data_IF_041075628441
#
_entry.id   IF_041075628441
#
_cell.length_a   1.000
_cell.length_b   1.000
_cell.length_c   1.000
_cell.angle_alpha   90.00
_cell.angle_beta   90.00
_cell.angle_gamma   90.00
#
_symmetry.space_group_name_H-M   'P 1'
#
loop_
_entity.id
_entity.type
_entity.pdbx_description
1 polymer ?
#
# COMPACT_ATOMS: atom_id res chain seq x y z
N UNK A 1 22.73 0.39 -23.06
CA UNK A 1 23.33 0.15 -21.97
C UNK A 1 22.36 0.92 -21.01
N UNK A 2 21.05 1.06 -20.54
CA UNK A 2 20.40 1.79 -19.36
C UNK A 2 19.79 0.65 -18.79
N UNK A 3 20.76 -0.58 -17.98
CA UNK A 3 20.20 -1.12 -16.62
C UNK A 3 20.30 -0.69 -15.67
N UNK A 4 21.33 0.02 -15.29
CA UNK A 4 21.95 0.81 -14.16
C UNK A 4 21.16 1.59 -13.59
N UNK A 5 19.92 2.29 -13.74
CA UNK A 5 19.10 3.13 -13.23
C UNK A 5 17.69 2.84 -13.39
N UNK A 6 17.24 1.74 -13.44
CA UNK A 6 16.06 0.97 -13.68
C UNK A 6 16.07 0.86 -12.15
N UNK A 7 14.40 1.58 -11.62
CA UNK A 7 13.86 0.72 -9.97
C UNK A 7 13.77 -0.38 -10.48
N UNK A 8 13.72 -0.93 -11.15
CA UNK A 8 13.41 -2.68 -10.95
C UNK A 8 13.91 -2.95 -12.15
N UNK A 9 14.73 -4.28 -11.77
CA UNK A 9 15.29 -5.16 -12.82
C UNK A 9 14.73 -6.09 -13.80
N UNK A 10 14.87 -5.97 -15.17
CA UNK A 10 14.08 -7.58 -16.26
C UNK A 10 13.97 -8.43 -15.39
N UNK A 11 13.39 -9.27 -15.68
CA UNK A 11 13.05 -10.83 -14.75
C UNK A 11 13.36 -10.87 -13.86
N UNK A 12 13.10 -9.40 -12.94
CA UNK A 12 12.72 -9.96 -11.72
C UNK A 12 11.90 -9.35 -11.12
N UNK A 13 10.93 -10.27 -10.18
CA UNK A 13 10.05 -9.69 -9.29
C UNK A 13 10.18 -9.35 -8.06
N UNK A 14 9.52 -8.24 -7.89
CA UNK A 14 9.92 -7.82 -6.12
C UNK A 14 8.64 -7.96 -5.33
N UNK A 15 8.83 -8.52 -4.14
CA UNK A 15 7.50 -8.69 -3.48
C UNK A 15 7.98 -7.35 -2.25
N UNK A 16 6.90 -6.61 -1.80
CA UNK A 16 6.51 -5.48 -1.12
C UNK A 16 5.88 -5.79 0.06
N UNK A 17 6.53 -5.76 1.38
CA UNK A 17 5.41 -5.52 2.40
C UNK A 17 5.03 -4.21 2.36
N UNK A 18 3.43 -3.88 2.43
CA UNK A 18 2.66 -2.43 2.20
C UNK A 18 2.52 -2.48 4.14
N UNK A 19 2.44 -1.36 4.79
CA UNK A 19 2.06 -1.02 5.82
C UNK A 19 1.57 0.64 5.78
N UNK A 20 0.39 1.14 5.91
CA UNK A 20 -0.30 1.90 6.06
C UNK A 20 -1.14 2.38 7.02
N UNK A 21 -1.23 3.49 7.53
CA UNK A 21 -2.21 3.76 8.64
C UNK A 21 -2.48 4.92 9.03
N UNK A 22 -4.14 5.54 9.03
CA UNK A 22 -4.15 6.49 9.14
C UNK A 22 -5.20 7.24 10.54
N UNK A 23 -4.68 8.19 11.25
CA UNK A 23 -5.23 8.23 12.15
C UNK A 23 -5.79 9.54 12.58
N UNK A 24 -6.62 9.49 13.66
CA UNK A 24 -7.25 11.07 13.83
C UNK A 24 -6.99 11.35 15.30
N UNK A 25 -7.02 11.90 15.99
CA UNK A 25 -7.01 12.47 17.11
C UNK A 25 -6.87 13.84 17.84
N UNK A 26 -7.70 14.23 18.75
CA UNK A 26 -7.25 15.51 19.77
C UNK A 26 -6.15 15.60 20.92
N UNK A 27 -5.30 15.44 19.45
CA UNK A 27 -3.83 14.94 21.01
C UNK A 27 -3.15 16.13 21.89
N UNK A 28 -4.09 17.79 21.82
CA UNK A 28 -3.88 18.85 22.82
C UNK A 28 -4.58 18.53 23.98
N UNK A 29 -5.76 17.32 23.82
CA UNK A 29 -6.81 17.25 24.95
C UNK A 29 -6.31 15.53 25.76
N UNK A 30 -5.59 14.61 24.80
CA UNK A 30 -5.51 13.05 25.26
C UNK A 30 -4.95 12.80 24.28
N UNK A 31 -3.93 12.03 24.70
CA UNK A 31 -2.98 11.14 23.32
C UNK A 31 -3.66 9.98 22.77
N UNK A 32 -5.22 9.94 22.86
CA UNK A 32 -6.07 9.04 22.52
C UNK A 32 -6.09 9.04 20.85
N UNK A 33 -5.69 7.66 19.96
CA UNK A 33 -5.91 8.17 18.62
C UNK A 33 -6.97 6.95 17.95
N UNK A 34 -7.29 7.20 16.98
CA UNK A 34 -8.51 6.18 16.35
C UNK A 34 -8.15 6.87 14.95
N UNK A 35 -8.30 5.15 14.29
CA UNK A 35 -8.25 5.16 12.93
C UNK A 35 -8.25 3.90 12.31
N UNK A 36 -7.19 3.38 11.44
CA UNK A 36 -7.02 1.88 10.56
C UNK A 36 -5.64 2.24 10.36
N UNK A 37 -5.29 0.64 10.73
CA UNK A 37 -4.40 0.30 9.55
C UNK A 37 -4.60 -1.11 8.64
N UNK A 38 -3.92 -0.48 7.69
CA UNK A 38 -3.43 -1.19 6.52
C UNK A 38 -2.48 -2.59 5.99
N UNK A 39 -2.41 -3.49 6.19
CA UNK A 39 -1.28 -4.63 5.35
C UNK A 39 -1.61 -5.16 4.21
N UNK A 40 -0.76 -5.12 3.38
CA UNK A 40 -0.14 -6.34 2.43
C UNK A 40 0.42 -6.37 1.77
N UNK A 41 0.42 -7.36 0.90
CA UNK A 41 1.38 -7.65 -0.30
C UNK A 41 0.88 -6.70 -1.78
N UNK A 42 2.45 -6.17 -2.19
CA UNK A 42 2.23 -5.88 -3.31
C UNK A 42 3.43 -6.48 -4.00
N UNK A 43 3.33 -7.42 -5.53
CA UNK A 43 4.34 -7.66 -6.32
C UNK A 43 4.82 -6.53 -7.29
N UNK A 44 5.86 -6.73 -7.87
CA UNK A 44 6.15 -5.85 -8.89
C UNK A 44 7.09 -6.53 -9.91
N UNK A 45 6.94 -6.06 -11.15
CA UNK A 45 7.47 -6.88 -12.16
C UNK A 45 7.65 -5.58 -13.23
N UNK A 46 9.28 -4.96 -13.73
CA UNK A 46 9.10 -4.59 -15.08
C UNK A 46 8.46 -5.68 -16.65
N UNK A 47 7.96 -4.73 -16.92
CA UNK A 47 7.20 -5.35 -18.42
C UNK A 47 8.24 -5.16 -19.48
N UNK A 48 8.83 -3.29 -19.21
CA UNK A 48 9.84 -2.50 -20.21
C UNK A 48 9.65 -1.66 -19.42
N UNK A 49 10.92 -0.50 -20.01
CA UNK A 49 12.29 0.33 -19.20
C UNK A 49 10.87 1.39 -18.83
N UNK A 50 9.56 1.42 -19.32
CA UNK A 50 8.35 2.96 -19.05
C UNK A 50 6.95 2.10 -18.12
N UNK A 51 7.31 0.43 -17.82
CA UNK A 51 5.68 0.27 -17.67
C UNK A 51 6.39 -0.85 -16.68
N UNK A 52 5.73 -1.24 -15.78
CA UNK A 52 5.76 -1.77 -14.73
C UNK A 52 4.03 -2.62 -14.64
N UNK A 53 4.82 -3.81 -14.56
CA UNK A 53 2.71 -4.79 -13.77
C UNK A 53 2.99 -4.79 -12.32
N UNK A 54 1.89 -4.54 -11.69
CA UNK A 54 1.83 -5.03 -10.31
C UNK A 54 0.63 -5.38 -9.73
N UNK A 55 0.33 -6.38 -8.62
CA UNK A 55 -0.30 -6.76 -8.23
C UNK A 55 -0.46 -6.23 -6.60
N UNK A 56 -1.57 -6.42 -6.15
CA UNK A 56 -2.00 -6.40 -4.61
C UNK A 56 -2.25 -7.83 -4.23
N UNK A 57 -1.84 -7.84 -2.91
CA UNK A 57 -2.41 -9.57 -2.60
C UNK A 57 -2.76 -9.14 -0.83
N UNK A 58 -3.28 -10.17 -0.18
CA UNK A 58 -3.90 -10.45 1.18
C UNK A 58 -4.18 -8.71 1.82
N UNK A 59 -4.62 -8.13 1.29
CA UNK A 59 -5.41 -6.64 1.96
C UNK A 59 -5.67 -6.80 2.77
N UNK A 60 -5.58 -6.29 4.17
CA UNK A 60 -6.27 -6.66 5.26
C UNK A 60 -6.35 -5.13 6.10
N UNK A 61 -7.45 -4.68 7.11
CA UNK A 61 -7.07 -3.65 7.68
C UNK A 61 -7.44 -4.00 8.96
N UNK A 62 -7.25 -2.91 10.15
CA UNK A 62 -7.67 -3.16 11.71
C UNK A 62 -7.82 -2.13 11.93
N UNK A 63 -9.20 -1.83 12.38
CA UNK A 63 -9.13 -0.51 13.51
C UNK A 63 -8.48 -0.07 14.63
N UNK A 64 -7.93 0.88 14.80
CA UNK A 64 -7.43 1.39 15.90
C UNK A 64 -7.87 2.02 17.00
N UNK A 65 -7.66 2.02 18.12
CA UNK A 65 -8.47 2.64 18.99
C UNK A 65 -7.29 2.93 20.22
N UNK A 66 -6.57 3.32 20.51
CA UNK A 66 -5.66 3.57 21.11
C UNK A 66 -4.84 4.36 21.95
N UNK A 67 -4.82 4.50 23.26
CA UNK A 67 -3.38 5.65 23.63
C UNK A 67 -2.17 5.25 23.06
N UNK A 68 -2.06 6.47 22.63
CA UNK A 68 -0.45 6.67 22.01
C UNK A 68 -0.06 7.95 22.63
N UNK A 69 0.71 7.56 23.66
CA UNK A 69 1.44 8.94 24.50
C UNK A 69 2.61 9.10 23.75
N UNK A 70 3.03 8.24 22.98
CA UNK A 70 4.76 8.72 22.32
C UNK A 70 4.20 9.56 21.04
N UNK A 71 2.68 9.88 20.75
CA UNK A 71 2.55 10.04 19.65
C UNK A 71 1.83 9.09 18.62
N UNK A 72 1.68 9.95 17.08
CA UNK A 72 0.94 9.20 15.93
C UNK A 72 1.99 8.08 15.68
N UNK A 73 3.21 8.42 15.77
CA UNK A 73 4.68 7.54 14.77
C UNK A 73 4.69 6.30 16.06
N UNK A 74 4.32 6.26 16.96
CA UNK A 74 4.20 5.18 17.97
C UNK A 74 3.47 3.81 17.70
N UNK A 75 5.16 2.81 17.96
CA UNK A 75 4.65 1.43 17.33
C UNK A 75 2.72 1.13 18.33
N UNK A 76 1.77 0.14 17.28
CA UNK A 76 1.02 -0.78 17.68
C UNK A 76 1.14 -1.94 17.58
N UNK A 77 1.18 -2.56 19.16
CA UNK A 77 1.33 -4.30 19.07
C UNK A 77 0.34 -4.95 18.39
N UNK A 78 0.88 -5.79 17.44
CA UNK A 78 -0.08 -6.62 16.72
C UNK A 78 -1.09 -7.23 17.20
N UNK A 79 -1.13 -7.55 18.77
CA UNK A 79 -1.88 -7.99 19.48
C UNK A 79 -2.89 -7.46 19.71
N UNK A 80 -2.89 -6.16 19.48
CA UNK A 80 -4.10 -5.33 19.78
C UNK A 80 -4.65 -4.90 17.90
N UNK A 81 -4.32 -5.25 17.15
CA UNK A 81 -4.47 -5.54 15.90
C UNK A 81 -5.65 -6.62 15.62
N UNK A 82 -6.74 -6.37 14.93
CA UNK A 82 -7.73 -7.46 14.95
C UNK A 82 -7.82 -7.35 13.55
N UNK A 83 -7.02 -8.04 12.45
CA UNK A 83 -7.20 -7.75 11.15
C UNK A 83 -8.65 -8.45 10.74
N UNK A 84 -8.74 -8.04 9.48
CA UNK A 84 -9.93 -8.09 9.14
C UNK A 84 -9.60 -8.43 6.83
N UNK A 85 -10.09 -9.43 6.36
CA UNK A 85 -9.58 -9.22 4.89
C UNK A 85 -10.72 -8.33 3.99
N UNK A 86 -9.97 -7.19 3.18
CA UNK A 86 -10.38 -6.53 2.22
C UNK A 86 -10.60 -7.08 1.21
N UNK A 87 -11.71 -7.41 0.76
CA UNK A 87 -12.07 -8.02 -0.51
C UNK A 87 -11.29 -7.45 -1.88
N UNK A 88 -10.64 -7.69 -2.02
CA UNK A 88 -9.88 -6.94 -3.14
C UNK A 88 -10.10 -7.89 -4.55
N UNK A 89 -9.97 -7.22 -5.86
CA UNK A 89 -9.87 -8.20 -7.22
C UNK A 89 -8.70 -8.84 -6.81
N UNK A 90 -7.88 -8.45 -6.48
CA UNK A 90 -6.84 -9.12 -6.83
C UNK A 90 -5.81 -9.52 -8.27
N UNK A 91 -6.42 -8.20 -9.10
CA UNK A 91 -6.34 -8.07 -10.09
C UNK A 91 -4.82 -7.62 -10.81
N UNK A 92 -4.04 -7.60 -11.61
CA UNK A 92 -2.78 -6.98 -11.93
C UNK A 92 -3.30 -5.57 -12.39
N UNK A 93 -2.51 -4.51 -12.26
CA UNK A 93 -2.44 -3.13 -13.05
C UNK A 93 -1.13 -2.70 -13.12
N UNK A 94 -1.05 -1.78 -14.62
CA UNK A 94 0.28 -1.18 -14.94
C UNK A 94 0.43 0.06 -14.26
N UNK A 95 1.41 0.36 -13.91
CA UNK A 95 2.18 1.90 -14.41
C UNK A 95 2.70 2.37 -15.24
N UNK A 96 2.68 3.24 -15.85
CA UNK A 96 3.34 3.61 -16.88
C UNK A 96 4.11 4.59 -15.96
N UNK A 97 5.80 4.77 -16.34
CA UNK A 97 6.44 5.94 -15.73
C UNK A 97 7.54 6.35 -16.68
N UNK A 98 8.27 6.98 -16.69
CA UNK A 98 9.43 8.16 -17.01
C UNK A 98 10.35 8.23 -16.02
N UNK A 99 11.40 7.56 -15.42
CA UNK A 99 12.38 8.68 -14.71
C UNK A 99 12.18 8.80 -12.97
N UNK A 100 11.28 7.51 -12.85
CA UNK A 100 10.74 6.97 -11.74
C UNK A 100 9.33 8.26 -11.65
N UNK A 101 8.85 9.02 -12.49
CA UNK A 101 7.86 9.95 -12.42
C UNK A 101 6.42 8.67 -12.59
N UNK A 102 5.48 8.10 -12.30
CA UNK A 102 4.34 7.92 -12.68
C UNK A 102 3.67 8.38 -13.77
N UNK A 103 2.85 8.39 -14.57
CA UNK A 103 2.37 9.19 -15.74
C UNK A 103 1.07 8.87 -16.05
N UNK A 104 0.48 7.59 -15.23
CA UNK A 104 -0.47 7.13 -15.23
C UNK A 104 -0.67 5.67 -15.24
N UNK A 105 -2.01 4.94 -14.48
CA UNK A 105 -2.05 3.92 -14.02
C UNK A 105 -3.45 3.29 -14.80
N UNK A 106 -2.93 1.91 -15.55
CA UNK A 106 -3.98 1.08 -16.05
C UNK A 106 -4.24 -0.02 -15.40
N UNK A 107 -5.94 -0.21 -15.24
CA UNK A 107 -6.68 -0.60 -14.51
C UNK A 107 -7.31 -1.66 -14.77
N UNK A 108 -8.02 -2.64 -14.83
CA UNK A 108 -9.25 -3.20 -15.46
C UNK A 108 -10.60 -2.61 -14.87
N UNK A 109 -11.78 -2.22 -15.85
CA UNK A 109 -12.39 -1.58 -15.70
C UNK A 109 -13.49 -1.77 -14.53
N UNK A 110 -13.86 -3.43 -14.53
CA UNK A 110 -14.58 -3.58 -13.72
C UNK A 110 -13.33 -3.68 -12.23
N UNK A 111 -12.47 -2.94 -11.94
CA UNK A 111 -11.94 -2.51 -10.38
C UNK A 111 -13.03 -1.36 -10.01
N UNK A 112 -13.59 -1.49 -8.64
CA UNK A 112 -14.57 -0.73 -8.22
C UNK A 112 -13.76 0.54 -7.52
N UNK A 113 -14.61 1.58 -7.63
CA UNK A 113 -13.37 3.05 -7.44
C UNK A 113 -12.48 2.95 -5.52
N UNK A 114 -13.76 2.32 -5.13
CA UNK A 114 -12.73 2.26 -3.63
C UNK A 114 -11.45 1.41 -3.47
N UNK A 115 -11.59 0.54 -4.61
CA UNK A 115 -10.28 -0.39 -4.27
C UNK A 115 -9.26 0.30 -5.13
N UNK A 116 -10.13 1.06 -6.50
CA UNK A 116 -8.72 1.79 -7.28
C UNK A 116 -8.05 2.70 -6.43
N UNK A 117 -8.42 3.44 -5.20
CA UNK A 117 -7.72 4.41 -4.00
C UNK A 117 -7.34 3.67 -3.17
N UNK A 118 -6.90 2.10 -2.91
CA UNK A 118 -6.05 1.40 -2.22
C UNK A 118 -4.98 1.52 -2.86
N UNK A 119 -5.30 0.78 -4.52
CA UNK A 119 -4.25 0.90 -5.69
C UNK A 119 -2.61 1.98 -5.33
#
# INVERSE_FOLDING_TARGET
>A
TNAENSQWKPNTQYQYAVRARSLAALHQVAPQYTGIVIHAKLSVQQTSDNLATLQLHNVQYANVHANLSQGWSTPIPESQLHFQPIPTSNKPFQLKYTNGIISSMVVSKGVPTWELNIL
#
